data_IF_567176760743
#
_entry.id   IF_567176760743
#
_cell.length_a   1.000
_cell.length_b   1.000
_cell.length_c   1.000
_cell.angle_alpha   90.00
_cell.angle_beta   90.00
_cell.angle_gamma   90.00
#
_symmetry.space_group_name_H-M   'P 1'
#
loop_
_entity.id
_entity.type
_entity.pdbx_description
1 polymer ?
#
# COMPACT_ATOMS: atom_id res chain seq x y z
N UNK A 1 3.03 11.62 17.01
CA UNK A 1 3.30 9.90 16.64
C UNK A 1 3.30 10.68 14.90
N UNK A 2 4.17 10.43 13.92
CA UNK A 2 3.81 10.41 12.42
C UNK A 2 3.56 9.54 12.15
N UNK A 3 2.24 9.50 11.18
CA UNK A 3 1.08 8.51 10.46
C UNK A 3 1.89 7.60 9.31
N UNK A 4 2.12 6.71 10.09
CA UNK A 4 2.99 5.35 8.88
C UNK A 4 1.95 5.38 7.53
N UNK A 5 3.03 5.51 6.21
CA UNK A 5 2.12 5.17 5.15
C UNK A 5 1.70 4.33 4.42
N UNK A 6 2.26 2.81 5.07
CA UNK A 6 1.98 1.54 4.72
C UNK A 6 1.90 0.76 6.27
N UNK A 7 1.73 0.04 5.70
CA UNK A 7 1.61 -1.32 7.13
C UNK A 7 1.14 -2.91 6.48
N UNK A 8 1.84 -4.01 7.15
CA UNK A 8 1.10 -4.92 6.71
C UNK A 8 0.17 -5.65 7.52
N UNK A 9 -0.79 -6.18 7.75
CA UNK A 9 -2.02 -6.73 8.09
C UNK A 9 -2.17 -8.14 7.80
N UNK A 10 -2.23 -8.42 9.54
CA UNK A 10 -2.26 -10.41 9.06
C UNK A 10 -0.52 -10.92 9.56
N UNK A 11 -0.72 -11.86 9.35
CA UNK A 11 0.68 -13.12 9.45
C UNK A 11 1.34 -12.85 8.13
N UNK A 12 1.70 -14.25 8.07
CA UNK A 12 2.18 -14.66 6.26
C UNK A 12 1.06 -14.86 5.38
N UNK A 13 0.39 -14.94 5.72
CA UNK A 13 -0.93 -14.80 4.83
C UNK A 13 -1.19 -13.42 4.94
N UNK A 14 -0.89 -12.05 5.34
CA UNK A 14 -1.46 -10.99 5.51
C UNK A 14 -1.49 -10.29 4.50
N UNK A 15 -2.07 -9.02 4.24
CA UNK A 15 -2.00 -8.42 3.16
C UNK A 15 -1.30 -6.94 3.68
N UNK A 16 -0.68 -6.33 2.62
CA UNK A 16 -0.34 -4.44 2.61
C UNK A 16 -1.70 -4.16 2.26
N UNK A 17 -1.77 -2.96 3.30
CA UNK A 17 -2.27 -1.72 4.02
C UNK A 17 -1.89 -0.23 3.35
N UNK A 18 -2.42 0.69 2.13
CA UNK A 18 -1.86 1.97 2.11
C UNK A 18 -2.53 2.96 2.55
N UNK A 19 -1.99 3.96 3.38
CA UNK A 19 -3.07 5.41 3.09
C UNK A 19 -3.56 6.27 2.47
N UNK A 20 -4.49 6.36 1.56
CA UNK A 20 -5.16 6.90 0.94
C UNK A 20 -4.81 8.42 0.97
N UNK A 21 -3.39 9.40 0.41
CA UNK A 21 -2.77 10.46 0.31
C UNK A 21 -3.35 10.88 -0.09
N UNK A 22 -4.39 11.25 -1.24
CA UNK A 22 -5.80 12.22 -2.06
C UNK A 22 -6.30 12.54 -1.40
N UNK A 23 -6.80 11.86 0.21
CA UNK A 23 -7.72 11.99 1.26
C UNK A 23 -7.33 13.35 2.14
N UNK A 24 -6.19 13.27 2.44
CA UNK A 24 -5.13 13.96 3.69
C UNK A 24 -4.85 15.52 3.35
N UNK A 25 -5.29 16.36 4.19
CA UNK A 25 -5.54 15.79 5.72
C UNK A 25 -6.90 15.75 6.09
N UNK A 26 -7.74 16.42 5.41
CA UNK A 26 -9.18 15.80 5.63
C UNK A 26 -9.89 14.55 6.48
N UNK A 27 -9.04 13.07 5.91
CA UNK A 27 -9.70 11.80 6.13
C UNK A 27 -8.61 10.95 5.91
N UNK A 28 -8.12 9.92 6.73
CA UNK A 28 -7.16 8.81 6.50
C UNK A 28 -8.05 7.37 6.40
N UNK A 29 -7.40 7.34 5.58
CA UNK A 29 -8.55 6.07 4.90
C UNK A 29 -7.40 5.02 4.23
N UNK A 30 -7.41 3.55 4.74
CA UNK A 30 -6.71 2.49 4.34
C UNK A 30 -7.03 1.99 2.91
N UNK A 31 -6.09 1.81 2.35
CA UNK A 31 -6.43 0.80 1.27
C UNK A 31 -5.43 -0.15 1.26
N UNK A 32 -6.58 -1.79 1.19
CA UNK A 32 -6.11 -2.74 1.02
C UNK A 32 -5.52 -3.25 0.11
N UNK A 33 -4.11 -3.97 -0.33
CA UNK A 33 -3.99 -4.22 -1.41
C UNK A 33 -3.60 -5.75 -1.16
N UNK A 34 -4.89 -6.35 -1.52
CA UNK A 34 -4.53 -8.46 -1.51
C UNK A 34 -4.21 -8.66 -3.09
N UNK A 35 -3.57 -7.97 -3.89
CA UNK A 35 -3.18 -8.33 -5.07
C UNK A 35 -2.48 -7.21 -6.29
N UNK A 36 -2.05 -7.91 -7.30
CA UNK A 36 -0.78 -6.71 -7.65
C UNK A 36 -1.74 -5.62 -8.44
N UNK A 37 -2.67 -5.84 -9.05
CA UNK A 37 -3.46 -4.82 -9.70
C UNK A 37 -3.87 -3.77 -8.71
N UNK A 38 -4.55 -4.05 -7.70
CA UNK A 38 -4.72 -3.32 -6.73
C UNK A 38 -3.93 -2.19 -6.34
N UNK A 39 -2.33 -2.53 -5.87
CA UNK A 39 -1.42 -1.93 -5.37
C UNK A 39 -0.81 -0.54 -7.31
N UNK A 40 -0.53 -1.49 -8.27
CA UNK A 40 -0.73 -0.65 -9.34
C UNK A 40 -1.50 0.04 -9.56
N UNK A 41 -2.72 -0.02 -9.30
CA UNK A 41 -3.91 1.30 -9.68
C UNK A 41 -3.87 2.24 -8.32
N UNK A 42 -3.06 2.19 -7.44
CA UNK A 42 -3.18 3.09 -5.95
C UNK A 42 -1.74 3.85 -6.37
N UNK A 43 -0.90 3.43 -6.93
CA UNK A 43 0.43 3.99 -7.63
C UNK A 43 0.06 5.07 -8.67
N UNK A 44 -0.78 4.65 -9.65
CA UNK A 44 -1.02 5.55 -10.22
C UNK A 44 -1.86 6.32 -10.41
N UNK A 45 -2.68 6.15 -9.52
CA UNK A 45 -4.15 7.26 -8.99
C UNK A 45 -3.07 8.30 -8.19
N UNK A 46 -2.06 7.95 -7.48
CA UNK A 46 -1.45 9.03 -6.68
C UNK A 46 -2.06 9.02 -5.64
N UNK A 47 -2.84 7.85 -5.03
CA UNK A 47 -3.16 7.50 -3.62
C UNK A 47 -2.16 7.20 -2.90
N UNK A 48 -1.05 6.59 -3.51
CA UNK A 48 0.26 6.44 -2.62
C UNK A 48 1.02 7.46 -3.81
N UNK A 49 2.25 7.94 -3.32
CA UNK A 49 3.25 8.28 -3.57
C UNK A 49 4.42 8.77 -2.99
N UNK A 50 5.50 9.09 -3.88
CA UNK A 50 6.97 9.41 -3.23
C UNK A 50 7.76 7.67 -2.86
N UNK A 51 9.04 7.94 -2.36
CA UNK A 51 9.68 7.29 -1.87
C UNK A 51 9.20 5.90 -1.42
N UNK A 52 8.12 5.92 -0.47
CA UNK A 52 7.45 4.67 -0.46
C UNK A 52 6.82 3.71 -1.29
N UNK A 53 6.06 4.33 -2.58
CA UNK A 53 5.58 3.41 -3.20
C UNK A 53 6.11 2.47 -4.21
N UNK A 54 7.43 2.90 -4.68
CA UNK A 54 8.60 2.40 -5.53
C UNK A 54 9.01 1.25 -4.38
N UNK A 55 9.41 1.42 -3.46
CA UNK A 55 9.79 0.03 -2.48
C UNK A 55 8.88 -1.03 -1.88
N UNK A 56 7.66 -0.62 -1.68
CA UNK A 56 6.11 -1.31 -1.71
C UNK A 56 5.93 -2.12 -3.08
N UNK A 57 6.09 -1.42 -4.27
CA UNK A 57 5.97 -2.18 -5.57
C UNK A 57 7.07 -3.56 -5.61
N UNK A 58 8.40 -3.07 -5.21
CA UNK A 58 9.25 -4.70 -5.67
C UNK A 58 9.14 -5.26 -4.27
N UNK A 59 8.66 -5.19 -2.49
CA UNK A 59 8.66 -6.32 -1.77
C UNK A 59 6.97 -6.84 -1.74
N UNK A 60 6.45 -6.33 -2.26
CA UNK A 60 4.59 -7.14 -2.24
C UNK A 60 5.06 -8.04 -3.40
N UNK A 61 5.84 -7.30 -4.84
CA UNK A 61 5.45 -8.60 -5.55
C UNK A 61 6.01 -9.93 -5.52
N UNK A 62 7.27 -10.03 -4.58
CA UNK A 62 7.63 -10.98 -4.08
C UNK A 62 6.85 -12.07 -3.35
N UNK A 63 6.25 -11.16 -2.34
CA UNK A 63 5.39 -12.49 -1.27
C UNK A 63 3.86 -12.62 -2.19
N UNK A 64 3.47 -11.77 -3.32
CA UNK A 64 2.50 -11.89 -3.79
C UNK A 64 3.04 -13.21 -5.05
N UNK A 65 4.00 -13.33 -5.79
CA UNK A 65 4.76 -14.36 -6.51
C UNK A 65 4.91 -15.83 -5.76
N UNK A 66 5.46 -15.49 -4.55
CA UNK A 66 5.27 -16.62 -3.29
C UNK A 66 4.57 -17.48 -3.22
N UNK A 67 3.26 -16.51 -2.89
CA UNK A 67 1.75 -17.73 -2.65
C UNK A 67 1.26 -18.63 -4.19
#
# INVERSE_FOLDING_TARGET
MTPVSLRWQGDASGHLELVDQTLLPGRLEWIACRDVPTLIEAIKSLRVRGAPAIGIAGGYGLVVAAG
#
